data_IF_196045267108
#
_entry.id   IF_196045267108
#
_cell.length_a   1.000
_cell.length_b   1.000
_cell.length_c   1.000
_cell.angle_alpha   90.00
_cell.angle_beta   90.00
_cell.angle_gamma   90.00
#
_symmetry.space_group_name_H-M   'P 1'
#
loop_
_entity.id
_entity.type
_entity.pdbx_description
1 polymer ?
#
# COMPACT_ATOMS: atom_id res chain seq x y z
N UNK A 1 -25.14 13.32 -10.81
CA UNK A 1 -26.46 12.89 -10.03
C UNK A 1 -27.68 12.63 -10.70
N UNK A 2 -27.77 11.83 -10.47
CA UNK A 2 -29.38 11.37 -10.82
C UNK A 2 -30.62 11.50 -10.01
N UNK A 3 -31.83 12.08 -10.03
CA UNK A 3 -32.64 12.48 -9.31
C UNK A 3 -33.68 11.00 -9.89
N UNK A 4 -34.57 10.15 -9.02
CA UNK A 4 -34.91 9.31 -9.06
C UNK A 4 -36.55 10.17 -8.96
N UNK A 5 -37.61 9.19 -9.06
CA UNK A 5 -38.65 9.73 -9.17
C UNK A 5 -39.42 9.47 -7.74
N UNK A 6 -38.57 9.14 -6.91
CA UNK A 6 -39.32 9.20 -5.19
C UNK A 6 -38.53 9.99 -4.74
N UNK A 7 -37.98 11.20 -5.34
CA UNK A 7 -37.17 12.44 -4.51
C UNK A 7 -35.83 11.53 -4.09
N UNK A 8 -34.88 10.44 -4.51
CA UNK A 8 -33.54 10.10 -4.12
C UNK A 8 -32.79 10.52 -4.73
N UNK A 9 -31.55 10.68 -4.63
CA UNK A 9 -30.59 10.85 -5.74
C UNK A 9 -29.76 9.90 -5.82
N UNK A 10 -29.22 9.52 -6.64
CA UNK A 10 -28.09 8.62 -6.87
C UNK A 10 -27.15 9.70 -6.96
N UNK A 11 -26.14 9.16 -6.16
CA UNK A 11 -24.58 10.47 -6.20
C UNK A 11 -23.07 9.23 -6.60
N UNK A 12 -22.54 8.97 -7.41
CA UNK A 12 -20.99 8.86 -8.19
C UNK A 12 -20.26 10.00 -7.81
N UNK A 13 -18.95 8.81 -6.59
CA UNK A 13 -17.99 9.95 -6.23
C UNK A 13 -16.80 9.44 -6.26
N UNK A 14 -15.86 9.70 -6.38
CA UNK A 14 -14.06 9.78 -6.36
C UNK A 14 -13.55 10.61 -5.56
N UNK A 15 -12.54 9.81 -4.91
CA UNK A 15 -11.36 10.33 -4.06
C UNK A 15 -10.88 11.07 -5.10
N UNK A 16 -10.77 12.44 -4.33
CA UNK A 16 -9.94 13.74 -5.34
C UNK A 16 -8.71 13.71 -4.50
N UNK A 17 -8.64 14.16 -3.42
CA UNK A 17 -7.57 14.81 -2.16
C UNK A 17 -7.87 14.50 -0.82
N UNK A 18 -6.32 13.63 -0.10
CA UNK A 18 -6.41 13.61 1.39
C UNK A 18 -6.67 14.78 2.04
N UNK A 19 -6.77 14.66 3.14
CA UNK A 19 -7.03 15.38 4.35
C UNK A 19 -6.98 15.14 5.50
N UNK A 20 -6.61 16.00 6.33
CA UNK A 20 -6.52 15.67 7.88
C UNK A 20 -7.57 17.01 8.45
N UNK A 21 -8.45 16.01 9.55
CA UNK A 21 -9.48 17.06 9.93
C UNK A 21 -8.53 18.10 11.08
N UNK A 22 -8.72 19.32 10.91
CA UNK A 22 -8.29 20.33 12.22
C UNK A 22 -9.19 20.81 13.26
N UNK A 23 -10.52 20.90 12.69
CA UNK A 23 -11.72 21.22 13.63
C UNK A 23 -12.68 20.26 13.18
N UNK A 24 -13.85 19.90 13.96
CA UNK A 24 -14.89 19.46 13.50
C UNK A 24 -16.10 20.11 14.72
N UNK A 25 -17.22 20.52 14.01
CA UNK A 25 -18.51 20.90 14.78
C UNK A 25 -19.94 20.38 13.90
N UNK A 26 -21.27 20.58 14.02
CA UNK A 26 -22.79 20.41 13.95
C UNK A 26 -23.10 21.40 13.23
N UNK A 27 -23.38 21.89 11.76
CA UNK A 27 -24.59 22.70 11.43
C UNK A 27 -25.43 22.22 10.72
N UNK A 28 -27.04 22.54 11.23
CA UNK A 28 -28.00 22.32 10.76
C UNK A 28 -28.08 20.60 10.75
N UNK A 29 -27.74 20.14 11.71
CA UNK A 29 -27.47 18.75 12.16
C UNK A 29 -26.44 17.86 10.91
N UNK A 30 -25.58 18.42 10.29
CA UNK A 30 -24.53 17.91 9.38
C UNK A 30 -23.42 18.67 10.32
N UNK A 31 -22.34 16.79 10.18
CA UNK A 31 -20.92 16.99 10.58
C UNK A 31 -20.56 18.36 9.87
N UNK A 32 -19.47 18.96 10.03
CA UNK A 32 -19.43 19.77 9.64
C UNK A 32 -17.55 19.75 10.09
N UNK A 33 -16.71 20.15 9.17
CA UNK A 33 -15.27 20.15 9.67
C UNK A 33 -14.21 21.24 8.72
N UNK A 34 -13.49 21.60 9.67
CA UNK A 34 -12.20 22.67 9.00
C UNK A 34 -10.80 21.41 8.48
N UNK A 35 -10.96 21.36 7.28
CA UNK A 35 -9.90 20.48 6.80
C UNK A 35 -8.37 20.81 6.44
N UNK A 36 -7.63 20.09 6.50
CA UNK A 36 -6.07 20.66 5.78
C UNK A 36 -5.57 19.39 4.78
N UNK A 37 -5.56 20.20 3.95
CA UNK A 37 -5.32 18.90 2.20
C UNK A 37 -3.81 18.42 2.76
N UNK A 38 -3.32 16.95 2.71
CA UNK A 38 -2.40 15.91 2.49
C UNK A 38 -1.74 16.12 1.18
N UNK A 39 -0.82 17.25 0.32
CA UNK A 39 0.03 17.08 -0.71
C UNK A 39 1.08 15.67 -0.24
N UNK A 40 1.48 15.05 -1.63
CA UNK A 40 2.70 14.42 -1.54
C UNK A 40 3.82 15.01 -1.65
N UNK A 41 5.07 14.71 -0.94
CA UNK A 41 6.44 15.70 -1.28
C UNK A 41 6.71 15.42 -2.11
N UNK A 42 7.83 16.63 -2.43
CA UNK A 42 8.38 17.16 -4.16
C UNK A 42 9.08 15.89 -4.45
N UNK A 43 9.31 15.92 -5.73
CA UNK A 43 9.72 14.55 -6.54
C UNK A 43 11.42 14.81 -6.22
N UNK A 44 11.72 16.04 -5.97
CA UNK A 44 13.45 16.18 -5.48
C UNK A 44 13.60 15.37 -4.34
N UNK A 45 12.60 15.32 -3.71
CA UNK A 45 12.30 14.92 -1.94
C UNK A 45 12.36 13.20 -2.64
N UNK A 46 11.62 12.73 -2.86
CA UNK A 46 11.17 11.34 -3.47
C UNK A 46 12.43 11.00 -3.89
N UNK A 47 13.36 11.69 -5.22
CA UNK A 47 14.22 11.34 -5.50
C UNK A 47 15.58 10.99 -4.28
N UNK A 48 15.55 11.94 -3.63
CA UNK A 48 16.86 12.08 -2.42
C UNK A 48 16.32 10.90 -1.24
N UNK A 49 15.17 10.70 -0.93
CA UNK A 49 14.55 9.44 -0.19
C UNK A 49 14.85 7.99 -1.06
N UNK A 50 14.38 7.63 -1.85
CA UNK A 50 15.06 6.82 -2.82
C UNK A 50 16.82 6.27 -2.89
N UNK A 51 17.04 7.25 -3.36
CA UNK A 51 18.96 7.42 -3.21
C UNK A 51 19.14 6.96 -1.86
N UNK A 52 19.18 8.03 -0.77
CA UNK A 52 19.62 7.53 0.44
C UNK A 52 19.16 5.94 1.20
N UNK A 53 17.76 5.25 0.45
CA UNK A 53 17.24 4.25 1.57
C UNK A 53 18.33 2.74 0.07
N UNK A 54 18.58 3.14 -0.86
CA UNK A 54 18.43 2.34 -2.12
C UNK A 54 20.71 2.32 -1.87
N UNK A 55 21.24 3.18 -1.81
CA UNK A 55 22.87 3.38 -1.45
C UNK A 55 23.24 3.11 -0.15
N UNK A 56 22.42 2.89 1.10
CA UNK A 56 22.50 2.25 2.42
C UNK A 56 22.98 0.82 2.84
N UNK A 57 21.37 0.25 1.99
CA UNK A 57 21.47 -1.61 1.66
C UNK A 57 22.57 -1.90 0.95
N UNK A 58 23.16 -1.33 0.14
CA UNK A 58 24.51 -1.96 -0.95
C UNK A 58 25.54 -1.56 0.02
N UNK A 59 25.63 -1.11 0.95
CA UNK A 59 26.59 -0.88 2.03
C UNK A 59 26.73 -1.89 3.47
N UNK A 60 25.85 -2.28 3.65
CA UNK A 60 25.67 -3.46 4.09
C UNK A 60 26.98 -4.97 4.41
N UNK A 61 27.89 -4.70 4.68
CA UNK A 61 29.09 -6.03 4.80
C UNK A 61 28.29 -7.04 5.10
N UNK A 62 28.34 -8.52 4.24
CA UNK A 62 28.25 -9.53 4.96
C UNK A 62 28.90 -9.92 6.37
N UNK A 63 28.24 -9.64 7.35
CA UNK A 63 29.20 -9.93 8.64
C UNK A 63 28.95 -11.24 8.70
N UNK A 64 30.16 -11.71 8.49
CA UNK A 64 30.96 -13.18 8.61
C UNK A 64 31.14 -12.83 9.78
N UNK A 65 30.71 -13.35 10.93
CA UNK A 65 30.56 -13.33 12.44
C UNK A 65 30.99 -14.50 12.50
N UNK A 66 32.57 -14.76 12.42
CA UNK A 66 33.23 -15.51 13.05
C UNK A 66 32.93 -15.63 14.92
N UNK A 67 32.05 -16.40 15.76
CA UNK A 67 31.61 -16.85 17.12
C UNK A 67 32.17 -17.82 17.02
N UNK A 68 33.34 -18.49 17.21
CA UNK A 68 34.10 -19.17 17.44
C UNK A 68 33.37 -19.55 19.38
N UNK A 69 32.10 -20.18 19.21
CA UNK A 69 32.33 -21.31 20.73
C UNK A 69 30.74 -20.91 21.28
N UNK A 70 30.14 -21.05 20.35
CA UNK A 70 27.76 -21.54 21.03
C UNK A 70 27.87 -22.97 20.36
N UNK A 71 27.08 -23.72 21.25
CA UNK A 71 26.30 -24.95 21.16
C UNK A 71 25.57 -24.74 19.96
N UNK A 72 25.18 -25.70 19.40
CA UNK A 72 24.16 -26.35 18.33
C UNK A 72 23.30 -26.52 18.57
N UNK A 73 21.88 -25.74 18.68
CA UNK A 73 20.77 -26.03 18.50
C UNK A 73 19.88 -24.80 18.38
N UNK A 74 19.04 -25.41 16.81
CA UNK A 74 18.51 -24.49 16.26
C UNK A 74 18.51 -23.72 15.19
N UNK A 75 18.87 -23.66 14.13
CA UNK A 75 18.49 -22.96 12.81
C UNK A 75 17.44 -22.05 12.56
N UNK A 76 17.22 -20.63 13.41
CA UNK A 76 16.21 -19.88 13.27
C UNK A 76 16.36 -19.48 12.16
N UNK A 77 15.95 -19.91 11.13
CA UNK A 77 16.08 -19.49 9.19
C UNK A 77 14.59 -18.90 9.57
N UNK A 78 14.22 -17.33 9.67
CA UNK A 78 13.58 -16.43 9.76
C UNK A 78 13.29 -16.48 8.10
N UNK A 79 12.53 -16.83 7.38
CA UNK A 79 12.66 -16.84 5.96
C UNK A 79 12.97 -15.63 5.97
N UNK A 80 14.02 -14.97 4.26
CA UNK A 80 14.14 -13.81 4.20
C UNK A 80 13.63 -13.06 3.89
N UNK A 81 13.37 -11.93 4.96
CA UNK A 81 12.75 -10.79 4.99
C UNK A 81 13.13 -9.64 3.45
N UNK A 82 12.44 -10.10 2.50
CA UNK A 82 12.55 -9.19 1.42
C UNK A 82 12.80 -7.57 1.76
N UNK A 83 14.34 -7.41 1.50
CA UNK A 83 14.75 -5.66 2.09
C UNK A 83 13.80 -4.84 1.40
N UNK A 84 12.93 -4.56 1.09
CA UNK A 84 11.92 -3.73 0.94
C UNK A 84 12.59 -2.16 0.62
N UNK A 85 13.58 -2.01 1.77
CA UNK A 85 14.56 -0.39 1.38
C UNK A 85 15.78 -0.41 0.93
N UNK A 86 15.97 -1.79 -0.23
CA UNK A 86 17.04 -1.98 -0.77
C UNK A 86 16.72 -2.33 -2.13
N UNK A 87 14.84 -1.82 -2.49
CA UNK A 87 14.83 -2.11 -3.84
C UNK A 87 14.51 -0.71 -4.46
N UNK A 88 14.43 -0.90 -5.88
CA UNK A 88 14.36 0.76 -6.52
C UNK A 88 12.46 1.33 -6.32
N UNK A 89 12.07 2.44 -6.62
CA UNK A 89 10.55 2.46 -6.42
C UNK A 89 9.77 1.82 -7.59
N UNK A 90 10.83 1.15 -8.86
CA UNK A 90 10.40 0.71 -9.83
C UNK A 90 9.95 -0.55 -9.76
N UNK A 91 11.11 -1.31 -8.74
CA UNK A 91 11.15 -2.57 -8.52
C UNK A 91 9.05 -3.23 -7.60
N UNK A 92 9.32 -2.11 -6.71
CA UNK A 92 8.45 -2.00 -5.67
C UNK A 92 7.27 -2.27 -5.98
N UNK A 93 7.08 -1.34 -7.15
CA UNK A 93 5.85 -0.92 -8.33
C UNK A 93 5.86 -2.98 -8.87
N UNK A 94 6.94 -3.37 -9.62
CA UNK A 94 6.90 -3.80 -10.01
C UNK A 94 6.63 -5.39 -9.80
N UNK A 95 6.60 -5.70 -7.88
CA UNK A 95 6.08 -6.74 -7.03
C UNK A 95 4.68 -6.52 -7.27
N UNK A 96 4.15 -5.25 -6.98
CA UNK A 96 2.64 -4.75 -6.88
C UNK A 96 1.94 -5.44 -7.71
N UNK A 97 2.80 -5.16 -9.07
CA UNK A 97 2.09 -5.17 -10.56
C UNK A 97 1.58 -6.75 -10.84
N UNK A 98 2.91 -7.43 -10.49
CA UNK A 98 3.11 -8.98 -11.00
C UNK A 98 2.36 -9.61 -9.97
N UNK A 99 2.10 -9.49 -8.86
CA UNK A 99 1.07 -10.08 -7.64
C UNK A 99 -0.42 -10.13 -8.12
N UNK A 100 -1.14 -8.71 -8.65
CA UNK A 100 -2.16 -8.46 -8.73
C UNK A 100 -2.16 -9.54 -10.15
N UNK A 101 -1.59 -9.36 -11.16
CA UNK A 101 -1.51 -10.66 -12.47
C UNK A 101 -1.80 -11.79 -12.06
N UNK A 102 -0.39 -12.19 -10.86
CA UNK A 102 -0.49 -14.18 -10.35
C UNK A 102 -2.21 -14.11 -9.71
N UNK A 103 -2.78 -13.24 -9.06
CA UNK A 103 -4.20 -13.38 -8.65
C UNK A 103 -5.52 -13.19 -9.76
N UNK A 104 -4.55 -12.66 -10.41
CA UNK A 104 -6.32 -12.58 -11.80
C UNK A 104 -6.01 -13.51 -12.33
N UNK A 105 -4.56 -14.53 -12.56
CA UNK A 105 -4.62 -16.14 -13.35
C UNK A 105 -5.30 -16.73 -12.81
N UNK A 106 -4.92 -16.41 -10.75
CA UNK A 106 -5.64 -18.02 -10.21
C UNK A 106 -7.00 -17.02 -10.06
N UNK A 107 -7.42 -16.52 -10.69
CA UNK A 107 -9.22 -16.43 -9.98
C UNK A 107 -9.31 -16.08 -8.86
N UNK A 108 -8.18 -15.26 -8.01
CA UNK A 108 -8.74 -14.82 -6.34
C UNK A 108 -10.00 -14.31 -6.58
N UNK A 109 -10.78 -14.58 -5.63
CA UNK A 109 -12.42 -14.51 -5.00
C UNK A 109 -12.67 -12.57 -4.97
N UNK A 110 -11.43 -11.98 -4.07
CA UNK A 110 -11.75 -10.81 -4.17
C UNK A 110 -11.01 -9.89 -4.99
N UNK A 111 -10.55 -10.56 -6.50
CA UNK A 111 -10.37 -10.42 -7.58
C UNK A 111 -11.16 -10.27 -8.92
N UNK A 112 -12.77 -10.42 -8.53
CA UNK A 112 -13.71 -10.39 -9.34
C UNK A 112 -13.41 -9.43 -10.33
N UNK A 113 -14.80 -9.66 -11.53
CA UNK A 113 -14.91 -8.61 -12.69
C UNK A 113 -15.83 -7.45 -11.54
N UNK A 114 -16.22 -7.65 -10.78
CA UNK A 114 -17.12 -6.43 -10.15
C UNK A 114 -16.01 -5.17 -9.71
N UNK A 115 -14.96 -5.70 -8.74
CA UNK A 115 -13.68 -4.83 -8.71
C UNK A 115 -13.43 -3.97 -9.81
N UNK A 116 -13.21 -4.67 -10.96
CA UNK A 116 -12.97 -3.55 -12.38
C UNK A 116 -14.39 -2.63 -12.74
N UNK A 117 -15.66 -3.03 -12.38
CA UNK A 117 -16.30 -2.77 -12.39
C UNK A 117 -16.38 -1.23 -11.60
N UNK A 118 -15.81 -0.95 -10.42
CA UNK A 118 -16.28 -0.46 -9.26
C UNK A 118 -15.35 0.64 -9.26
N UNK A 119 -13.77 0.20 -9.63
CA UNK A 119 -12.71 0.64 -9.11
C UNK A 119 -11.59 1.18 -9.91
N UNK A 120 -12.27 0.36 -11.24
CA UNK A 120 -11.39 0.21 -12.90
C UNK A 120 -10.27 -0.50 -12.94
N UNK A 121 -9.64 -0.86 -14.15
CA UNK A 121 -8.71 -1.37 -14.13
C UNK A 121 -7.15 -0.98 -13.67
N UNK A 122 -6.48 -1.94 -13.35
CA UNK A 122 -4.66 -1.63 -12.49
C UNK A 122 -4.32 -0.67 -13.10
N UNK A 123 -4.23 0.76 -12.53
CA UNK A 123 -3.25 1.48 -12.56
C UNK A 123 -1.98 0.94 -12.96
N UNK A 124 -1.03 1.45 -13.92
CA UNK A 124 0.29 1.79 -14.12
C UNK A 124 1.32 2.59 -13.75
N UNK A 125 0.59 3.92 -13.04
CA UNK A 125 1.53 4.87 -12.23
C UNK A 125 1.89 4.36 -10.54
N UNK A 126 2.82 4.31 -10.62
CA UNK A 126 2.97 4.11 -9.00
C UNK A 126 2.54 5.05 -8.13
N UNK A 127 2.22 6.22 -8.11
CA UNK A 127 1.23 7.33 -7.73
C UNK A 127 0.13 7.06 -7.02
N UNK A 128 -0.83 6.48 -8.04
CA UNK A 128 -2.19 5.94 -7.81
C UNK A 128 -2.24 4.61 -7.97
N UNK A 129 -1.33 3.64 -8.04
CA UNK A 129 -1.65 2.12 -7.49
C UNK A 129 -2.30 2.05 -5.83
N UNK A 130 -1.06 2.40 -5.09
CA UNK A 130 -1.81 2.53 -3.76
C UNK A 130 -3.07 2.27 -3.30
N UNK A 131 -3.73 3.43 -3.88
CA UNK A 131 -5.14 3.54 -3.51
C UNK A 131 -6.38 2.69 -4.35
N UNK A 132 -6.07 2.30 -5.51
CA UNK A 132 -6.35 1.20 -6.38
C UNK A 132 -6.09 -0.19 -5.18
N UNK A 133 -5.13 -0.36 -4.87
CA UNK A 133 -4.66 -2.19 -4.25
C UNK A 133 -5.00 -1.76 -3.46
N UNK A 134 -5.39 -0.90 -2.05
CA UNK A 134 -5.93 -1.34 -1.05
C UNK A 134 -7.46 -0.86 -0.99
N UNK A 135 -8.31 -0.39 -2.18
CA UNK A 135 -9.44 -0.47 -2.39
C UNK A 135 -10.57 -2.02 -2.64
N UNK A 136 -9.09 -2.63 -3.09
CA UNK A 136 -8.91 -4.14 -4.03
C UNK A 136 -8.57 -5.33 -2.93
N UNK A 137 -7.73 -4.95 -1.58
CA UNK A 137 -7.49 -6.16 -0.76
C UNK A 137 -8.43 -6.08 0.12
N UNK A 138 -8.58 -7.24 0.48
CA UNK A 138 -9.45 -7.77 2.00
C UNK A 138 -8.39 -7.72 2.57
N UNK A 139 -8.26 -6.53 3.27
CA UNK A 139 -7.20 -6.28 4.67
C UNK A 139 -7.93 -5.43 5.19
N UNK A 140 -7.82 -5.14 6.91
CA UNK A 140 -8.33 -4.13 8.10
C UNK A 140 -8.53 -2.65 7.55
N UNK A 141 -9.41 -1.84 7.97
CA UNK A 141 -9.62 -0.50 7.65
C UNK A 141 -8.11 0.49 8.06
N UNK A 142 -7.65 -0.44 9.62
CA UNK A 142 -6.53 0.46 9.78
C UNK A 142 -5.33 0.08 8.92
N UNK A 143 -5.39 -0.48 8.15
CA UNK A 143 -3.92 -0.64 7.89
C UNK A 143 -4.33 0.03 6.13
N UNK A 144 -5.26 0.84 6.01
CA UNK A 144 -5.89 1.49 4.64
C UNK A 144 -5.58 3.08 5.36
N UNK A 145 -6.23 3.40 6.76
CA UNK A 145 -6.02 4.13 7.08
C UNK A 145 -4.37 4.86 7.10
N UNK A 146 -3.46 3.98 7.62
CA UNK A 146 -1.89 4.27 7.20
C UNK A 146 -1.35 4.63 6.01
N UNK A 147 -2.30 4.45 5.16
CA UNK A 147 -1.43 4.55 3.93
C UNK A 147 -1.76 5.52 3.54
N UNK A 148 -3.30 6.54 4.15
CA UNK A 148 -3.34 7.88 3.66
C UNK A 148 -2.61 8.90 4.58
N UNK A 149 -2.00 8.48 5.63
CA UNK A 149 -1.05 9.35 5.93
C UNK A 149 0.22 9.28 5.35
N UNK A 150 0.64 8.10 4.39
CA UNK A 150 1.86 8.70 3.83
C UNK A 150 1.73 9.34 2.73
N UNK A 151 2.84 10.26 2.90
CA UNK A 151 3.48 11.34 1.80
C UNK A 151 4.21 10.70 0.86
N UNK A 152 5.05 9.75 0.89
CA UNK A 152 5.60 9.02 -0.15
C UNK A 152 5.13 7.92 -1.15
N UNK A 153 5.56 8.16 -2.47
CA UNK A 153 5.14 7.18 -3.34
C UNK A 153 5.88 6.41 -2.85
N UNK A 154 6.73 5.98 -3.02
CA UNK A 154 7.60 5.00 -2.51
C UNK A 154 7.64 4.36 -1.36
N UNK A 155 7.38 5.34 0.21
CA UNK A 155 6.53 4.74 1.34
C UNK A 155 5.31 4.07 1.06
N UNK A 156 4.38 4.59 0.61
CA UNK A 156 2.84 3.86 0.04
C UNK A 156 3.24 3.06 -0.91
N UNK A 157 4.19 2.06 -1.43
CA UNK A 157 4.70 1.25 -2.40
C UNK A 157 5.24 -0.30 -1.65
N UNK A 158 6.34 0.76 -1.01
CA UNK A 158 6.84 -0.20 0.59
C UNK A 158 6.02 -1.23 1.29
N UNK A 159 4.82 -0.39 1.64
CA UNK A 159 3.66 -0.38 2.36
C UNK A 159 2.76 -1.88 1.60
N UNK A 160 2.65 -1.49 0.54
CA UNK A 160 1.48 -2.48 -0.47
C UNK A 160 2.48 -4.09 -0.73
N UNK A 161 4.02 -3.55 -0.67
CA UNK A 161 5.02 -5.06 -1.00
C UNK A 161 4.73 -5.69 0.60
N UNK A 162 4.54 -4.83 1.77
CA UNK A 162 4.29 -5.52 2.86
C UNK A 162 3.12 -6.20 3.03
N UNK A 163 1.93 -5.72 2.79
CA UNK A 163 0.83 -6.70 2.38
C UNK A 163 1.31 -7.87 1.76
N UNK A 164 1.31 -7.60 0.71
CA UNK A 164 1.56 -8.79 -0.60
C UNK A 164 2.43 -9.92 0.51
N UNK A 165 3.60 -9.55 1.14
CA UNK A 165 4.38 -10.66 1.51
C UNK A 165 3.20 -11.72 2.81
N UNK A 166 2.71 -10.07 3.78
CA UNK A 166 1.56 -10.80 4.59
C UNK A 166 0.51 -11.91 3.92
N UNK A 167 0.13 -11.53 3.01
CA UNK A 167 -1.12 -12.81 2.33
C UNK A 167 -0.07 -13.65 1.54
N UNK A 168 0.72 -13.74 0.95
CA UNK A 168 1.50 -14.78 0.61
C UNK A 168 1.66 -15.81 1.97
N UNK A 169 2.21 -15.23 2.97
CA UNK A 169 2.69 -15.77 4.17
C UNK A 169 1.50 -16.73 4.67
N UNK A 170 0.37 -16.34 4.64
CA UNK A 170 -0.71 -16.78 5.43
C UNK A 170 -1.41 -18.11 4.73
N UNK A 171 -1.18 -17.49 2.97
CA UNK A 171 -1.76 -18.42 2.21
C UNK A 171 -0.81 -20.05 2.70
N UNK A 172 0.43 -19.92 2.48
CA UNK A 172 1.38 -20.92 2.88
C UNK A 172 0.99 -21.81 4.29
N UNK A 173 0.65 -20.72 5.21
CA UNK A 173 -0.16 -22.07 6.41
C UNK A 173 -0.87 -22.58 6.31
N UNK A 174 -1.71 -22.62 5.72
CA UNK A 174 -3.26 -23.17 5.31
C UNK A 174 -3.23 -24.13 4.03
N UNK A 175 -1.54 -24.40 3.65
CA UNK A 175 -1.86 -25.76 2.84
C UNK A 175 -0.52 -26.68 3.53
#
# INVERSE_FOLDING_TARGET
MHVLPDGRSLIETVGVSRFRILEHATLDGYMVGKVERIEDMSLAAEETLEAAETSISSARPLSSQDHFGAPPDHPRTSPPQLDLTSLSTQQLMEIGTSFVEKMRRQSAPWLHTRVFTTYGEMPTDPATFPWWFASVLPIAESEKYRLLQLQSVRERLKYCAGWIAQLEAQRCECL
#
